data_IF_912652822408
#
_entry.id   IF_912652822408
#
_cell.length_a   1.000
_cell.length_b   1.000
_cell.length_c   1.000
_cell.angle_alpha   90.00
_cell.angle_beta   90.00
_cell.angle_gamma   90.00
#
_symmetry.space_group_name_H-M   'P 1'
#
loop_
_entity.id
_entity.type
_entity.pdbx_description
1 polymer ?
#
# COMPACT_ATOMS: atom_id res chain seq x y z
N UNK A 1 -17.57 -11.72 67.46
CA UNK A 1 -16.72 -11.76 66.17
C UNK A 1 -17.39 -11.70 65.11
N UNK A 2 -18.18 -10.68 64.35
CA UNK A 2 -18.78 -11.22 63.00
C UNK A 2 -18.53 -10.30 62.29
N UNK A 3 -18.04 -9.18 62.20
CA UNK A 3 -17.25 -8.42 61.13
C UNK A 3 -16.54 -8.80 60.20
N UNK A 4 -15.27 -10.08 61.07
CA UNK A 4 -13.99 -10.61 59.23
C UNK A 4 -15.12 -10.82 58.40
N UNK A 5 -15.80 -11.30 58.31
CA UNK A 5 -16.36 -12.43 57.16
C UNK A 5 -16.64 -11.30 56.11
N UNK A 6 -17.69 -10.38 56.64
CA UNK A 6 -18.12 -9.36 55.74
C UNK A 6 -16.85 -8.52 54.86
N UNK A 7 -16.08 -8.07 55.89
CA UNK A 7 -15.01 -7.87 55.07
C UNK A 7 -13.78 -8.25 54.28
N UNK A 8 -13.81 -9.70 54.26
CA UNK A 8 -13.16 -9.86 53.53
C UNK A 8 -13.84 -10.74 51.85
N UNK A 9 -15.40 -10.74 52.09
CA UNK A 9 -16.23 -10.60 51.44
C UNK A 9 -16.17 -9.51 50.12
N UNK A 10 -16.20 -8.10 50.89
CA UNK A 10 -16.36 -7.23 50.26
C UNK A 10 -14.87 -6.59 49.49
N UNK A 11 -13.36 -7.31 49.85
CA UNK A 11 -12.32 -6.81 49.84
C UNK A 11 -12.37 -8.23 48.38
N UNK A 12 -13.18 -9.27 48.44
CA UNK A 12 -13.09 -10.45 47.23
C UNK A 12 -13.68 -9.66 45.96
N UNK A 13 -14.81 -9.36 46.10
CA UNK A 13 -16.06 -8.68 44.83
C UNK A 13 -15.03 -7.11 44.35
N UNK A 14 -14.23 -6.52 45.17
CA UNK A 14 -13.22 -5.65 44.61
C UNK A 14 -12.34 -5.99 44.13
N UNK A 15 -11.48 -6.96 43.94
CA UNK A 15 -10.68 -7.38 43.16
C UNK A 15 -11.26 -8.14 42.17
N UNK A 16 -12.44 -8.55 42.16
CA UNK A 16 -12.95 -9.56 41.27
C UNK A 16 -13.98 -8.42 40.16
N UNK A 17 -14.32 -7.00 40.82
CA UNK A 17 -14.56 -6.39 39.53
C UNK A 17 -13.01 -5.52 39.04
N UNK A 18 -12.39 -5.39 40.01
CA UNK A 18 -10.69 -4.49 39.35
C UNK A 18 -10.65 -5.30 38.01
N UNK A 19 -10.29 -6.90 38.30
CA UNK A 19 -9.45 -8.19 37.32
C UNK A 19 -10.81 -7.81 36.07
N UNK A 20 -12.17 -7.79 36.41
CA UNK A 20 -12.62 -7.64 35.04
C UNK A 20 -13.08 -6.25 34.37
N UNK A 21 -12.78 -5.29 34.71
CA UNK A 21 -12.40 -3.81 34.06
C UNK A 21 -11.24 -3.94 33.60
N UNK A 22 -9.58 -5.01 34.24
CA UNK A 22 -8.73 -4.91 33.37
C UNK A 22 -8.75 -5.40 32.15
N UNK A 23 -9.16 -6.69 32.07
CA UNK A 23 -9.97 -7.26 31.34
C UNK A 23 -10.65 -7.06 30.03
N UNK A 24 -11.64 -6.55 30.62
CA UNK A 24 -12.30 -5.34 29.59
C UNK A 24 -11.70 -4.37 28.64
N UNK A 25 -10.87 -3.65 29.45
CA UNK A 25 -9.89 -2.60 28.72
C UNK A 25 -9.16 -3.45 27.82
N UNK A 26 -8.44 -4.48 27.91
CA UNK A 26 -7.26 -5.26 27.43
C UNK A 26 -8.10 -5.83 25.82
N UNK A 27 -9.30 -6.27 26.23
CA UNK A 27 -10.30 -6.63 25.06
C UNK A 27 -10.69 -5.59 24.03
N UNK A 28 -11.31 -4.70 24.76
CA UNK A 28 -11.44 -3.28 24.03
C UNK A 28 -10.19 -2.68 23.35
N UNK A 29 -9.05 -2.48 23.31
CA UNK A 29 -7.40 -2.47 22.62
C UNK A 29 -7.71 -3.26 21.75
N UNK A 30 -7.52 -4.37 22.11
CA UNK A 30 -7.54 -5.93 20.79
C UNK A 30 -8.30 -5.73 19.82
N UNK A 31 -9.23 -5.43 20.24
CA UNK A 31 -10.54 -4.85 18.67
C UNK A 31 -10.28 -3.75 18.21
N UNK A 32 -9.75 -2.91 18.32
CA UNK A 32 -9.55 -1.34 17.71
C UNK A 32 -7.87 -1.34 17.23
N UNK A 33 -7.30 -2.55 17.67
CA UNK A 33 -5.97 -2.68 17.30
C UNK A 33 -6.65 -3.61 15.88
N UNK A 34 -7.00 -4.83 15.98
CA UNK A 34 -7.85 -6.00 14.79
C UNK A 34 -8.46 -5.00 13.94
N UNK A 35 -8.96 -4.08 14.55
CA UNK A 35 -10.12 -3.22 12.79
C UNK A 35 -8.61 -2.10 12.18
N UNK A 36 -7.78 -1.90 13.20
CA UNK A 36 -7.15 -0.93 11.93
C UNK A 36 -6.23 -1.79 11.11
N UNK A 37 -5.31 -2.79 11.46
CA UNK A 37 -4.57 -4.34 11.19
C UNK A 37 -5.30 -4.72 10.08
N UNK A 38 -6.79 -4.86 9.77
CA UNK A 38 -7.48 -5.06 9.02
C UNK A 38 -7.72 -4.53 7.38
N UNK A 39 -7.68 -3.14 8.16
CA UNK A 39 -7.60 -2.11 6.82
C UNK A 39 -6.65 -1.43 6.59
N UNK A 40 -5.42 -1.88 7.27
CA UNK A 40 -4.00 -1.92 6.53
C UNK A 40 -3.52 -3.35 5.84
N UNK A 41 -4.04 -4.33 5.63
CA UNK A 41 -4.12 -5.60 5.09
C UNK A 41 -5.05 -5.46 3.78
N UNK A 42 -6.47 -4.92 3.74
CA UNK A 42 -6.83 -4.44 2.46
C UNK A 42 -6.06 -3.43 1.31
N UNK A 43 -5.62 -2.50 2.22
CA UNK A 43 -5.09 -1.69 1.43
C UNK A 43 -3.52 -2.11 0.99
N UNK A 44 -3.03 -2.67 1.61
CA UNK A 44 -1.81 -3.54 1.34
C UNK A 44 -2.06 -4.73 -0.03
N UNK A 45 -3.09 -5.44 0.08
CA UNK A 45 -3.13 -6.39 -0.95
C UNK A 45 -4.01 -5.58 -2.58
N UNK A 46 -4.77 -4.45 -2.32
CA UNK A 46 -4.94 -3.81 -3.46
C UNK A 46 -3.80 -3.16 -4.11
N UNK A 47 -3.19 -2.52 -3.40
CA UNK A 47 -1.66 -1.90 -3.62
C UNK A 47 -0.49 -3.47 -4.35
N UNK A 48 -0.55 -4.22 -3.57
CA UNK A 48 0.04 -5.41 -4.39
C UNK A 48 0.06 -5.82 -5.69
N UNK A 49 -1.43 -6.05 -6.02
CA UNK A 49 -2.32 -6.02 -7.15
C UNK A 49 -2.22 -4.84 -8.16
N UNK A 50 -2.23 -3.58 -7.57
CA UNK A 50 -1.48 -2.66 -8.65
C UNK A 50 -0.71 -2.75 -9.06
N UNK A 51 0.47 -2.79 -7.92
CA UNK A 51 1.70 -3.00 -7.91
C UNK A 51 2.56 -4.02 -9.39
N UNK A 52 1.65 -5.02 -9.56
CA UNK A 52 1.71 -6.02 -10.28
C UNK A 52 0.99 -5.94 -11.69
N UNK A 53 0.19 -5.38 -11.64
CA UNK A 53 -0.62 -5.09 -12.68
C UNK A 53 0.09 -4.01 -14.02
N UNK A 54 0.35 -3.04 -13.14
CA UNK A 54 1.67 -1.75 -13.91
C UNK A 54 2.82 -2.65 -13.81
N UNK A 55 3.56 -3.48 -13.32
CA UNK A 55 4.71 -4.28 -13.59
C UNK A 55 4.44 -5.11 -14.38
N UNK A 56 3.36 -6.03 -14.84
CA UNK A 56 3.17 -6.37 -15.88
C UNK A 56 2.93 -5.82 -17.44
N UNK A 57 2.55 -4.88 -17.18
CA UNK A 57 1.86 -3.67 -18.20
C UNK A 57 3.26 -3.57 -19.10
N UNK A 58 4.35 -2.88 -17.85
CA UNK A 58 5.46 -2.30 -18.12
C UNK A 58 6.82 -3.74 -18.79
N UNK A 59 6.96 -4.47 -18.72
CA UNK A 59 7.43 -5.91 -18.86
C UNK A 59 7.09 -5.89 -20.42
N UNK A 60 5.42 -6.33 -20.72
CA UNK A 60 5.09 -6.62 -21.79
C UNK A 60 5.62 -5.40 -22.62
N UNK A 61 5.48 -4.27 -22.18
CA UNK A 61 5.06 -3.25 -23.53
C UNK A 61 7.29 -2.53 -23.74
N UNK A 62 7.84 -3.61 -23.25
CA UNK A 62 9.52 -3.64 -23.28
C UNK A 62 9.89 -2.07 -22.83
N UNK A 63 9.30 -1.93 -21.53
CA UNK A 63 9.38 -0.30 -20.63
C UNK A 63 9.32 0.82 -21.31
N UNK A 64 7.82 0.96 -22.24
CA UNK A 64 7.60 2.33 -23.12
C UNK A 64 6.44 2.94 -21.86
N UNK A 65 6.50 3.67 -21.66
CA UNK A 65 5.33 4.23 -20.14
C UNK A 65 4.70 5.11 -21.24
N UNK A 66 5.01 5.46 -22.18
CA UNK A 66 4.04 5.73 -23.90
C UNK A 66 2.63 4.86 -23.74
N UNK A 67 3.10 3.88 -23.64
CA UNK A 67 2.57 2.86 -24.41
C UNK A 67 1.49 1.93 -23.10
N UNK A 68 2.24 1.79 -21.97
CA UNK A 68 1.71 1.89 -20.54
C UNK A 68 0.45 3.16 -20.56
N UNK A 69 0.65 4.12 -20.49
CA UNK A 69 -0.36 5.12 -20.29
C UNK A 69 -1.49 4.96 -20.86
N UNK A 70 -1.60 4.09 -22.74
CA UNK A 70 -2.53 4.48 -23.26
C UNK A 70 -3.52 2.94 -22.77
N UNK A 71 -2.91 2.39 -22.04
CA UNK A 71 -3.34 1.19 -21.15
C UNK A 71 -4.10 1.38 -20.14
N UNK A 72 -3.79 2.91 -19.43
CA UNK A 72 -4.39 3.67 -18.52
C UNK A 72 -4.96 4.51 -18.76
N UNK A 73 -5.82 5.38 -19.46
CA UNK A 73 -5.91 6.63 -19.71
C UNK A 73 -6.21 7.41 -18.86
N UNK A 74 -6.49 7.22 -17.91
CA UNK A 74 -6.33 7.41 -16.41
C UNK A 74 -5.13 8.37 -15.38
N UNK A 75 -4.12 7.59 -16.27
CA UNK A 75 -2.48 7.95 -16.06
C UNK A 75 -2.13 9.19 -16.63
N UNK A 76 -1.63 9.78 -15.32
CA UNK A 76 -1.01 11.06 -15.70
C UNK A 76 0.58 11.15 -15.69
N UNK A 77 1.34 11.69 -17.02
CA UNK A 77 2.53 11.63 -17.09
C UNK A 77 3.20 12.96 -16.31
N UNK A 78 3.67 12.85 -15.04
CA UNK A 78 3.97 13.29 -14.28
C UNK A 78 5.48 14.32 -14.91
N UNK A 79 7.01 13.46 -15.75
CA UNK A 79 7.80 13.63 -16.32
C UNK A 79 7.99 12.48 -17.54
N UNK A 80 9.11 12.94 -18.38
CA UNK A 80 9.60 11.92 -19.18
C UNK A 80 9.38 10.59 -18.86
N UNK A 81 9.97 10.13 -17.44
CA UNK A 81 10.35 8.64 -16.97
C UNK A 81 9.22 8.66 -16.05
N UNK A 82 8.18 9.71 -15.70
CA UNK A 82 7.32 8.90 -14.45
C UNK A 82 5.93 8.86 -15.03
N UNK A 83 4.98 7.88 -14.79
CA UNK A 83 3.59 8.01 -14.80
C UNK A 83 3.05 7.54 -13.38
N UNK A 84 1.77 8.64 -12.95
CA UNK A 84 1.54 8.35 -11.64
C UNK A 84 0.01 7.72 -12.02
N UNK A 85 -0.35 7.18 -11.78
CA UNK A 85 -1.77 6.86 -11.34
C UNK A 85 -2.64 7.35 -10.07
N UNK A 86 -3.83 7.76 -9.90
CA UNK A 86 -4.59 7.93 -9.15
C UNK A 86 -5.64 6.89 -8.47
N UNK A 87 -6.03 7.39 -7.53
CA UNK A 87 -7.45 6.22 -7.16
C UNK A 87 -7.95 6.72 -5.61
N UNK A 88 -9.04 6.86 -5.83
CA UNK A 88 -10.01 6.99 -4.74
C UNK A 88 -9.99 6.17 -3.49
N UNK A 89 -11.01 6.25 -2.04
CA UNK A 89 -10.75 5.61 -1.23
C UNK A 89 -11.56 4.56 -1.06
N UNK A 90 -11.74 3.79 -2.47
CA UNK A 90 -12.30 2.33 -2.53
C UNK A 90 -11.48 1.81 -3.67
N UNK A 91 -9.80 2.15 -3.83
CA UNK A 91 -8.58 1.70 -4.96
C UNK A 91 -9.47 1.82 -6.45
N UNK A 92 -10.43 2.48 -6.49
CA UNK A 92 -11.03 2.75 -7.90
C UNK A 92 -10.20 3.56 -8.64
N UNK A 93 -9.67 3.58 -9.78
CA UNK A 93 -8.83 4.69 -11.08
C UNK A 93 -9.69 5.78 -10.80
N UNK A 94 -9.36 6.83 -10.39
CA UNK A 94 -9.76 7.84 -10.49
C UNK A 94 -8.57 9.12 -11.30
N UNK A 95 -9.94 10.12 -11.71
CA UNK A 95 -9.29 11.47 -12.28
C UNK A 95 -8.63 12.54 -11.22
N UNK A 96 -7.10 12.97 -11.41
CA UNK A 96 -6.43 13.60 -10.48
C UNK A 96 -7.46 14.91 -9.67
N UNK A 97 -8.11 15.16 -10.70
CA UNK A 97 -9.49 16.28 -10.22
C UNK A 97 -10.45 15.54 -9.43
N UNK A 98 -10.41 14.35 -8.79
CA UNK A 98 -11.66 13.89 -7.46
C UNK A 98 -10.96 13.79 -6.78
N UNK A 99 -11.64 13.45 -5.70
CA UNK A 99 -11.06 13.02 -4.05
C UNK A 99 -10.07 11.80 -4.24
N UNK A 100 -8.74 12.06 -4.46
CA UNK A 100 -7.76 10.87 -4.57
C UNK A 100 -7.56 10.80 -3.20
N UNK A 101 -7.08 9.27 -2.85
CA UNK A 101 -6.82 8.62 -1.74
C UNK A 101 -5.30 8.21 -1.70
N UNK A 102 -5.09 7.40 -2.81
CA UNK A 102 -3.99 6.93 -3.02
C UNK A 102 -3.47 7.50 -4.20
N UNK A 103 -1.87 7.20 -4.46
CA UNK A 103 -1.40 7.05 -5.57
C UNK A 103 -0.40 5.78 -5.90
N UNK A 104 -0.14 5.74 -6.86
CA UNK A 104 1.18 4.73 -7.68
C UNK A 104 1.93 5.55 -8.51
N UNK A 105 3.11 5.94 -7.77
CA UNK A 105 4.00 6.63 -8.85
C UNK A 105 4.87 5.42 -9.80
N UNK A 106 5.24 4.64 -11.03
CA UNK A 106 5.88 4.17 -11.57
C UNK A 106 6.85 4.90 -12.57
N UNK A 107 8.11 5.06 -11.80
CA UNK A 107 9.52 5.85 -12.03
C UNK A 107 10.07 4.47 -12.88
N UNK A 108 11.01 5.44 -14.47
CA UNK A 108 11.50 4.52 -15.14
C UNK A 108 12.97 5.18 -15.27
N UNK A 109 13.96 4.24 -14.46
CA UNK A 109 15.40 4.85 -15.14
C UNK A 109 16.11 4.44 -16.76
N UNK A 110 16.42 4.86 -16.81
CA UNK A 110 17.31 4.44 -18.61
C UNK A 110 18.08 3.93 -18.29
N UNK A 111 18.44 3.07 -19.29
CA UNK A 111 19.15 1.64 -19.32
C UNK A 111 20.88 1.98 -19.01
N UNK A 112 21.09 1.79 -17.89
CA UNK A 112 22.83 2.11 -18.15
C UNK A 112 23.67 1.26 -19.07
N UNK A 113 24.92 1.46 -19.14
CA UNK A 113 25.46 0.90 -20.53
C UNK A 113 25.46 -0.29 -20.68
N UNK A 114 24.88 -1.55 -19.85
CA UNK A 114 24.58 -2.91 -19.63
C UNK A 114 23.37 -2.81 -20.08
N UNK A 115 22.53 -1.96 -21.02
CA UNK A 115 21.29 -2.36 -21.59
C UNK A 115 19.89 -2.78 -20.62
N UNK A 116 20.32 -2.98 -19.10
CA UNK A 116 19.07 -2.74 -18.28
C UNK A 116 18.27 -1.50 -17.76
N UNK A 117 17.38 -1.59 -17.96
CA UNK A 117 16.13 -0.62 -17.43
C UNK A 117 15.58 -0.99 -16.11
N UNK A 118 15.63 -0.15 -15.15
CA UNK A 118 15.34 -0.36 -13.80
C UNK A 118 13.64 0.43 -13.74
N UNK A 119 13.18 0.27 -13.28
CA UNK A 119 11.87 0.40 -12.84
C UNK A 119 11.60 0.33 -11.39
N UNK A 120 10.72 1.38 -10.85
CA UNK A 120 10.26 1.60 -9.29
C UNK A 120 9.05 1.64 -9.29
N UNK A 121 8.09 1.18 -9.05
CA UNK A 121 6.77 1.49 -8.35
C UNK A 121 6.04 1.30 -6.99
N UNK A 122 5.84 2.71 -6.55
CA UNK A 122 5.51 3.01 -5.42
C UNK A 122 4.61 3.49 -4.81
N UNK A 123 3.84 2.83 -4.13
CA UNK A 123 2.12 2.84 -3.73
C UNK A 123 2.35 3.36 -2.85
N UNK A 124 1.25 4.47 -2.07
CA UNK A 124 1.16 5.50 -0.79
C UNK A 124 0.34 6.03 -0.85
N UNK A 125 -0.41 6.61 0.39
CA UNK A 125 -1.92 7.45 0.79
C UNK A 125 -1.48 8.97 0.76
N UNK A 126 -1.66 9.65 -0.12
CA UNK A 126 -1.51 11.19 -0.33
C UNK A 126 -1.66 11.93 1.48
N UNK A 127 -2.35 11.50 2.75
CA UNK A 127 -1.80 11.43 3.55
C UNK A 127 -0.60 11.10 4.63
N UNK A 128 0.02 10.63 4.21
CA UNK A 128 1.37 9.96 4.48
C UNK A 128 2.31 9.80 3.66
N UNK A 129 2.69 10.37 2.30
CA UNK A 129 3.72 10.24 1.02
C UNK A 129 4.76 9.62 1.71
N UNK A 130 5.42 9.84 2.51
CA UNK A 130 6.34 9.62 3.33
C UNK A 130 6.36 8.03 3.76
N UNK A 131 5.84 7.17 4.09
CA UNK A 131 5.40 5.83 4.14
C UNK A 131 5.06 5.59 3.36
N UNK A 132 5.65 4.59 2.35
CA UNK A 132 4.56 3.82 0.91
C UNK A 132 3.97 2.70 1.52
N UNK A 133 2.64 1.88 1.10
CA UNK A 133 2.07 1.17 1.37
C UNK A 133 2.89 -0.40 0.47
N UNK A 134 3.33 0.12 -0.37
CA UNK A 134 4.21 -0.99 -1.08
C UNK A 134 5.06 -0.38 -2.35
N UNK A 135 6.04 -1.04 -2.24
CA UNK A 135 7.30 -0.22 -3.59
C UNK A 135 8.06 -1.92 -3.90
N UNK A 136 7.55 -1.83 -5.44
CA UNK A 136 7.92 -3.26 -6.10
C UNK A 136 9.27 -2.41 -6.76
N UNK A 137 10.43 -3.17 -7.12
CA UNK A 137 11.34 -2.33 -7.78
C UNK A 137 11.76 -3.70 -8.91
N UNK A 138 11.78 -3.30 -10.41
CA UNK A 138 11.39 -4.01 -11.53
C UNK A 138 12.80 -3.77 -11.68
N UNK A 139 13.88 -4.96 -12.72
CA UNK A 139 14.47 -4.85 -13.69
C UNK A 139 14.21 -5.45 -15.16
N UNK A 140 14.59 -4.70 -16.25
CA UNK A 140 14.21 -5.22 -18.02
C UNK A 140 15.25 -5.58 -18.35
N UNK A 141 15.63 -5.73 -19.27
CA UNK A 141 16.87 -6.17 -20.22
C UNK A 141 16.13 -5.85 -21.33
N UNK A 142 16.22 -4.35 -21.92
CA UNK A 142 16.08 -4.53 -23.85
C UNK A 142 16.82 -5.13 -23.96
N UNK A 143 16.63 -5.74 -24.88
CA UNK A 143 16.75 -6.80 -25.90
C UNK A 143 17.33 -5.33 -27.10
N UNK A 144 18.69 -5.51 -27.36
CA UNK A 144 19.08 -4.76 -28.30
C UNK A 144 18.79 -5.41 -29.56
N UNK A 145 17.67 -4.48 -30.72
CA UNK A 145 17.69 -4.88 -31.72
C UNK A 145 18.91 -4.64 -32.31
N UNK A 146 19.35 -6.40 -32.61
CA UNK A 146 20.54 -5.90 -33.46
C UNK A 146 20.11 -5.38 -34.87
N UNK A 147 20.35 -4.42 -35.42
CA UNK A 147 20.40 -4.01 -36.66
C UNK A 147 20.51 -4.81 -37.53
N UNK A 148 19.57 -5.41 -38.30
CA UNK A 148 19.66 -6.22 -39.71
C UNK A 148 20.61 -5.65 -40.48
N UNK A 149 21.89 -5.25 -40.84
CA UNK A 149 22.75 -5.18 -41.74
C UNK A 149 22.80 -5.71 -42.88
N UNK A 150 21.77 -6.07 -43.63
CA UNK A 150 21.98 -6.77 -45.02
C UNK A 150 21.16 -5.50 -46.07
#
# INVERSE_FOLDING_TARGET
MKHSRSSLFLMEMIIAILFFSLASAVCIQLFAKSHLLSRQTVNQNHAVTWAQSLADSYLTLDGNLGAVQELFPICSQTSENNLRLSFDSNWNPCSPEDAVTFLADLKSTVADETGIMKAEITLYEISTPETPIYTLSLMHHTAERRGSDE
#
